data_IF_352042082101
#
_entry.id   IF_352042082101
#
_cell.length_a   1.000
_cell.length_b   1.000
_cell.length_c   1.000
_cell.angle_alpha   90.00
_cell.angle_beta   90.00
_cell.angle_gamma   90.00
#
_symmetry.space_group_name_H-M   'P 1'
#
loop_
_entity.id
_entity.type
_entity.pdbx_description
1 polymer ?
#
# COMPACT_ATOMS: atom_id res chain seq x y z
N UNK A 1 -0.35 -20.88 -24.22
CA UNK A 1 -0.25 -21.55 -25.68
C UNK A 1 0.79 -22.33 -25.59
N UNK A 2 1.08 -23.65 -25.79
CA UNK A 2 2.33 -24.35 -26.23
C UNK A 2 3.07 -23.25 -26.77
N UNK A 3 4.39 -23.42 -26.55
CA UNK A 3 5.41 -22.79 -27.25
C UNK A 3 6.01 -23.79 -28.35
N UNK A 4 5.50 -23.86 -29.57
CA UNK A 4 6.40 -25.15 -30.52
C UNK A 4 7.34 -24.44 -30.94
N UNK A 5 8.16 -25.74 -31.58
CA UNK A 5 9.68 -25.57 -31.58
C UNK A 5 9.46 -24.57 -33.22
N UNK A 6 11.27 -23.86 -33.33
CA UNK A 6 11.18 -23.31 -34.36
C UNK A 6 11.34 -23.75 -35.79
N UNK A 7 10.45 -23.38 -36.31
CA UNK A 7 10.20 -24.27 -37.84
C UNK A 7 9.74 -23.58 -39.09
N UNK A 8 10.52 -23.42 -40.22
CA UNK A 8 11.07 -22.50 -41.39
C UNK A 8 9.54 -22.41 -41.79
N UNK A 9 8.47 -23.00 -41.86
CA UNK A 9 7.07 -22.99 -42.33
C UNK A 9 6.41 -21.51 -41.60
N UNK A 10 6.50 -21.48 -40.21
CA UNK A 10 5.84 -20.54 -39.91
C UNK A 10 6.25 -19.32 -39.57
N UNK A 11 7.19 -18.75 -40.70
CA UNK A 11 8.07 -17.47 -40.80
C UNK A 11 8.85 -17.14 -40.08
N UNK A 12 9.35 -15.83 -39.76
CA UNK A 12 10.47 -15.09 -38.74
C UNK A 12 10.07 -15.49 -37.15
N UNK A 13 10.97 -15.61 -36.22
CA UNK A 13 10.49 -15.45 -35.37
C UNK A 13 10.21 -14.45 -34.74
N UNK A 14 9.73 -13.87 -33.66
CA UNK A 14 8.86 -12.50 -32.92
C UNK A 14 9.08 -12.90 -30.96
N UNK A 15 9.65 -11.80 -30.56
CA UNK A 15 9.36 -11.29 -29.32
C UNK A 15 8.03 -11.59 -28.84
N UNK A 16 7.81 -12.43 -27.59
CA UNK A 16 6.60 -12.43 -27.08
C UNK A 16 6.33 -12.23 -25.86
N UNK A 17 5.06 -11.33 -25.63
CA UNK A 17 5.02 -11.24 -23.89
C UNK A 17 3.93 -12.13 -23.50
N UNK A 18 4.52 -13.19 -22.39
CA UNK A 18 3.69 -13.72 -21.98
C UNK A 18 2.54 -13.49 -20.83
N UNK A 19 2.63 -12.01 -20.44
CA UNK A 19 1.59 -11.26 -19.61
C UNK A 19 0.16 -11.32 -20.17
N UNK A 20 -0.04 -11.20 -21.93
CA UNK A 20 -1.20 -11.00 -22.51
C UNK A 20 -1.27 -11.98 -23.41
N UNK A 21 -2.77 -12.88 -23.43
CA UNK A 21 -2.89 -13.39 -24.95
C UNK A 21 -2.87 -13.00 -25.92
N UNK A 22 -2.41 -12.03 -26.23
CA UNK A 22 -2.25 -11.01 -27.65
C UNK A 22 -0.59 -11.08 -27.97
N UNK A 23 0.32 -11.91 -27.09
CA UNK A 23 1.75 -11.64 -27.30
C UNK A 23 2.56 -10.58 -27.43
N UNK A 24 1.74 -9.28 -27.29
CA UNK A 24 1.81 -7.83 -26.89
C UNK A 24 2.11 -7.33 -25.77
N UNK A 25 3.49 -6.68 -25.52
CA UNK A 25 3.94 -6.46 -24.70
C UNK A 25 3.27 -4.79 -24.36
N UNK A 26 2.58 -4.52 -23.03
CA UNK A 26 2.72 -3.30 -22.39
C UNK A 26 2.92 -3.19 -20.71
N UNK A 27 3.28 -1.59 -20.49
CA UNK A 27 3.88 -1.09 -19.34
C UNK A 27 3.01 -1.70 -18.05
N UNK A 28 1.53 -1.76 -18.53
CA UNK A 28 0.37 -1.89 -17.74
C UNK A 28 0.69 -3.47 -17.65
N UNK A 29 0.58 -4.24 -18.58
CA UNK A 29 0.58 -6.00 -17.76
C UNK A 29 2.07 -6.57 -17.48
N UNK A 30 3.04 -5.57 -18.07
CA UNK A 30 4.15 -6.10 -17.15
C UNK A 30 4.28 -5.71 -15.65
N UNK A 31 3.40 -4.48 -14.91
CA UNK A 31 4.19 -3.99 -14.03
C UNK A 31 2.89 -4.87 -13.29
N UNK A 32 1.71 -5.23 -13.47
CA UNK A 32 0.45 -6.09 -13.15
C UNK A 32 1.83 -7.84 -12.19
N UNK A 33 2.24 -8.29 -13.45
CA UNK A 33 2.62 -9.41 -13.53
C UNK A 33 3.73 -9.02 -12.12
N UNK A 34 4.50 -8.35 -12.30
CA UNK A 34 5.62 -7.95 -11.37
C UNK A 34 5.35 -7.50 -9.54
N UNK A 35 4.31 -7.00 -9.98
CA UNK A 35 4.07 -6.05 -8.28
C UNK A 35 2.64 -7.36 -7.70
N UNK A 36 1.87 -7.86 -8.49
CA UNK A 36 0.23 -8.51 -8.19
C UNK A 36 -0.62 -7.97 -7.89
N UNK A 37 -0.37 -6.54 -8.68
CA UNK A 37 -1.24 -5.20 -7.99
C UNK A 37 -3.18 -5.90 -8.66
N UNK A 38 -3.10 -7.25 -9.06
CA UNK A 38 -4.88 -7.64 -9.36
C UNK A 38 -5.17 -8.47 -8.74
N UNK A 39 -3.92 -9.35 -7.62
CA UNK A 39 -4.39 -10.33 -6.59
C UNK A 39 -4.70 -9.55 -5.33
N UNK A 40 -4.85 -8.37 -5.18
CA UNK A 40 -5.48 -7.26 -3.98
C UNK A 40 -6.75 -7.04 -4.42
N UNK A 41 -7.72 -7.98 -4.23
CA UNK A 41 -8.82 -8.25 -4.19
C UNK A 41 -9.66 -7.57 -3.37
N UNK A 42 -9.41 -6.53 -3.04
CA UNK A 42 -9.71 -5.60 -1.86
C UNK A 42 -10.68 -4.80 -2.47
N UNK A 43 -12.16 -4.11 -1.59
CA UNK A 43 -12.73 -3.06 -1.76
C UNK A 43 -11.90 -2.00 -2.48
N UNK A 44 -12.12 -0.92 -3.42
CA UNK A 44 -11.17 -0.16 -4.06
C UNK A 44 -11.63 0.93 -3.12
N UNK A 45 -10.88 1.15 -1.90
CA UNK A 45 -11.09 1.82 -0.71
C UNK A 45 -10.46 2.83 -1.93
N UNK A 46 -9.55 3.44 -2.05
CA UNK A 46 -9.22 4.15 -3.25
C UNK A 46 -10.08 5.07 -3.61
N UNK A 47 -11.20 4.63 -4.93
CA UNK A 47 -11.90 5.01 -4.96
C UNK A 47 -12.80 5.92 -4.31
N UNK A 48 -13.29 5.48 -3.23
CA UNK A 48 -14.19 6.25 -1.51
C UNK A 48 -13.42 7.29 -1.48
N UNK A 49 -12.05 6.94 -0.73
CA UNK A 49 -11.14 8.03 -0.38
C UNK A 49 -10.95 9.46 -1.28
N UNK A 50 -10.45 9.01 -2.60
CA UNK A 50 -10.75 9.92 -3.70
C UNK A 50 -11.80 11.04 -3.90
N UNK A 51 -13.34 10.13 -3.67
CA UNK A 51 -14.38 11.17 -4.03
C UNK A 51 -14.50 11.91 -2.20
N UNK A 52 -14.03 11.52 -1.10
CA UNK A 52 -14.26 12.71 -0.23
C UNK A 52 -13.69 13.74 -0.81
N UNK A 53 -14.56 14.96 -0.32
CA UNK A 53 -14.18 16.42 -0.71
C UNK A 53 -13.16 16.93 0.73
N UNK A 54 -12.26 16.57 1.13
CA UNK A 54 -11.17 16.58 1.97
C UNK A 54 -9.87 17.56 1.24
N UNK A 55 -9.02 18.34 2.18
CA UNK A 55 -7.69 18.91 1.56
C UNK A 55 -6.87 17.77 1.11
N UNK A 56 -5.93 17.92 -0.03
CA UNK A 56 -5.20 16.82 -0.05
C UNK A 56 -4.46 16.66 0.92
N UNK A 57 -4.27 17.30 1.74
CA UNK A 57 -2.83 16.73 3.00
C UNK A 57 -4.07 15.48 3.78
N UNK A 58 -5.31 15.56 3.69
CA UNK A 58 -5.43 14.39 4.49
C UNK A 58 -5.64 13.23 3.54
N UNK A 59 -5.43 12.93 2.34
CA UNK A 59 -5.82 11.90 1.37
C UNK A 59 -4.67 11.22 1.07
N UNK A 60 -3.22 12.14 1.10
CA UNK A 60 -1.90 11.58 1.44
C UNK A 60 -1.62 11.05 2.61
N UNK A 61 -2.32 11.47 3.64
CA UNK A 61 -2.07 11.02 5.29
C UNK A 61 -2.72 9.83 4.92
N UNK A 62 -4.03 9.54 4.48
CA UNK A 62 -5.08 7.78 4.30
C UNK A 62 -4.35 7.28 3.61
N UNK A 63 -3.68 7.70 2.65
CA UNK A 63 -2.82 6.87 1.72
C UNK A 63 -1.44 6.54 2.17
N UNK A 64 -0.84 7.35 2.31
CA UNK A 64 0.52 6.28 3.60
C UNK A 64 0.24 5.67 4.86
N UNK A 65 -1.14 5.95 5.45
CA UNK A 65 -1.68 5.19 6.68
C UNK A 65 -1.67 3.93 6.02
N UNK A 66 -2.71 3.70 5.10
CA UNK A 66 -3.11 2.29 4.08
C UNK A 66 -2.01 1.73 3.83
N UNK A 67 -0.55 2.47 3.32
CA UNK A 67 0.58 1.80 2.66
C UNK A 67 1.78 1.17 3.99
N UNK A 68 1.45 1.34 5.10
CA UNK A 68 2.37 1.26 6.63
C UNK A 68 3.18 2.10 5.65
N UNK A 69 3.15 2.88 5.76
CA UNK A 69 3.98 4.05 4.97
C UNK A 69 4.87 5.30 5.91
N UNK A 70 3.65 5.50 6.83
CA UNK A 70 3.87 6.96 7.72
C UNK A 70 5.44 6.44 8.68
N UNK A 71 5.70 7.27 9.53
CA UNK A 71 6.92 6.62 9.75
C UNK A 71 7.03 6.97 11.26
N UNK A 72 5.99 6.08 11.55
CA UNK A 72 6.14 5.46 13.11
C UNK A 72 7.46 4.79 13.49
N UNK A 73 7.80 4.64 15.15
CA UNK A 73 8.96 3.76 15.09
C UNK A 73 8.85 2.72 15.01
N UNK A 74 8.53 2.34 14.35
CA UNK A 74 8.05 0.75 14.05
C UNK A 74 8.84 0.57 12.38
N UNK A 75 8.20 1.24 12.10
CA UNK A 75 8.39 1.99 10.59
C UNK A 75 9.60 1.92 10.23
N UNK A 76 10.16 3.31 11.38
CA UNK A 76 11.90 3.55 11.41
C UNK A 76 12.77 2.77 11.67
N UNK A 77 12.65 1.75 12.91
CA UNK A 77 13.53 0.69 12.84
C UNK A 77 13.58 -0.02 11.83
N UNK A 78 12.48 -0.52 11.30
CA UNK A 78 12.48 -0.93 9.90
C UNK A 78 13.05 -0.75 8.41
N UNK A 79 13.22 0.03 8.73
CA UNK A 79 14.07 1.41 7.46
C UNK A 79 15.70 1.39 8.64
N UNK A 80 16.11 0.72 9.47
CA UNK A 80 17.08 1.52 9.47
C UNK A 80 17.40 2.89 10.31
N UNK A 81 16.60 3.36 10.58
CA UNK A 81 16.27 5.06 10.88
C UNK A 81 16.33 5.49 12.50
N UNK A 82 15.87 4.24 13.22
CA UNK A 82 15.62 4.27 14.95
C UNK A 82 16.39 3.11 15.39
N UNK A 83 16.93 3.31 15.95
CA UNK A 83 17.37 2.07 17.72
C UNK A 83 16.01 1.38 17.89
N UNK A 84 14.88 2.01 18.38
CA UNK A 84 13.77 1.33 19.30
C UNK A 84 12.27 1.63 18.13
N UNK A 85 11.51 0.85 18.27
CA UNK A 85 9.88 1.06 18.37
C UNK A 85 9.38 1.27 19.12
N UNK A 86 9.32 1.84 20.45
CA UNK A 86 9.08 2.07 21.31
C UNK A 86 8.03 3.59 21.18
N UNK A 87 7.15 3.77 22.05
CA UNK A 87 6.58 4.85 21.75
C UNK A 87 6.82 6.17 22.36
N UNK A 88 7.66 6.83 22.15
CA UNK A 88 8.28 8.12 22.69
C UNK A 88 7.13 9.51 23.87
N UNK A 89 5.44 9.13 23.22
CA UNK A 89 4.86 9.95 23.96
C UNK A 89 3.94 8.87 25.36
N UNK A 90 3.81 7.91 25.23
CA UNK A 90 3.50 7.01 26.38
C UNK A 90 4.32 6.42 27.06
N UNK A 91 5.81 5.74 26.38
CA UNK A 91 6.55 5.28 27.10
C UNK A 91 6.25 3.61 26.88
N UNK A 92 5.33 3.36 26.49
CA UNK A 92 4.55 2.01 26.33
C UNK A 92 4.54 1.62 25.25
N UNK A 93 4.48 0.17 24.64
CA UNK A 93 4.38 -0.57 23.63
C UNK A 93 5.11 -0.43 22.05
N UNK A 94 4.49 -1.27 21.26
CA UNK A 94 5.61 -1.02 20.44
C UNK A 94 4.90 0.12 19.30
N UNK A 95 5.29 1.00 18.63
CA UNK A 95 4.31 2.52 18.29
C UNK A 95 4.36 1.55 16.15
N UNK A 96 3.83 0.96 15.98
CA UNK A 96 3.23 1.05 14.66
C UNK A 96 1.81 1.94 14.57
N UNK A 97 1.04 1.71 13.33
CA UNK A 97 0.43 2.51 13.17
C UNK A 97 -1.04 3.40 13.54
N UNK A 98 -1.45 1.69 14.37
CA UNK A 98 -2.52 1.83 15.03
C UNK A 98 -2.38 2.18 16.84
N UNK A 99 -1.33 2.28 16.94
CA UNK A 99 -0.66 2.25 18.42
C UNK A 99 -0.50 4.26 18.35
N UNK A 100 0.24 4.48 16.94
CA UNK A 100 0.27 6.32 16.89
C UNK A 100 -1.11 6.94 16.65
N UNK A 101 -2.07 6.35 15.86
CA UNK A 101 -3.27 6.81 15.38
C UNK A 101 -4.54 6.51 16.52
N UNK A 102 -4.32 5.58 17.05
CA UNK A 102 -5.67 4.92 17.92
C UNK A 102 -5.12 4.79 19.77
N UNK A 103 -4.38 4.02 19.92
CA UNK A 103 -4.32 3.25 20.99
C UNK A 103 -3.08 3.62 21.89
N UNK A 104 -2.37 4.81 21.42
CA UNK A 104 -1.50 5.00 22.13
C UNK A 104 -2.72 6.45 23.87
N UNK A 105 -2.28 5.94 24.97
CA UNK A 105 -2.50 6.66 26.00
C UNK A 105 -2.82 8.10 25.82
N UNK A 106 -1.78 8.72 25.04
CA UNK A 106 -1.96 10.00 24.64
C UNK A 106 -2.67 10.43 23.49
N UNK A 107 -2.53 9.91 22.68
CA UNK A 107 -3.74 10.15 21.79
C UNK A 107 -5.10 9.76 21.83
N UNK A 108 -5.15 8.81 23.16
CA UNK A 108 -6.72 8.87 23.22
C UNK A 108 -6.99 9.99 24.14
N UNK A 109 -6.26 10.31 24.83
CA UNK A 109 -6.87 12.36 25.59
C UNK A 109 -6.96 12.91 24.45
N UNK A 110 -6.33 13.16 23.18
CA UNK A 110 -6.77 13.86 22.45
C UNK A 110 -8.10 13.32 21.51
N UNK A 111 -8.43 12.19 21.14
CA UNK A 111 -10.00 11.69 20.59
C UNK A 111 -10.74 11.94 21.75
N UNK A 112 -11.06 11.74 23.29
CA UNK A 112 -11.57 11.99 23.64
C UNK A 112 -12.49 13.33 24.42
N UNK A 113 -11.32 14.42 23.26
CA UNK A 113 -11.97 16.06 23.50
C UNK A 113 -12.58 16.13 22.43
N UNK A 114 -12.02 15.59 21.25
CA UNK A 114 -12.54 15.71 20.00
C UNK A 114 -14.26 15.20 19.51
N UNK A 115 -14.03 13.86 19.92
CA UNK A 115 -15.14 12.42 20.24
C UNK A 115 -16.18 12.81 20.85
N UNK A 116 -17.76 13.67 20.56
CA UNK A 116 -18.72 13.64 21.23
C UNK A 116 -18.67 12.48 22.16
N UNK A 117 -18.96 12.60 23.63
CA UNK A 117 -19.15 11.35 24.45
C UNK A 117 -20.91 11.44 24.13
N UNK A 118 -21.23 9.96 24.22
CA UNK A 118 -22.62 9.38 23.35
C UNK A 118 -22.58 9.14 21.82
N UNK A 119 -22.19 8.51 21.39
CA UNK A 119 -22.40 6.96 20.09
C UNK A 119 -22.29 5.92 20.95
#
# INVERSE_FOLDING_TARGET
MPIHPPCPAFGVDRIGWKGEKSGSFSVKSAYFRLTGFGMVQGVNVWSTIWKLQLPQRIHTFVWLSLRDSLLTNANRVRRHMAASPCCGLCYNGYKDLTHALRDCLRVKEVWNQVVPSGF
#
